data_IF_727581341810
#
_entry.id   IF_727581341810
#
_cell.length_a   1.000
_cell.length_b   1.000
_cell.length_c   1.000
_cell.angle_alpha   90.00
_cell.angle_beta   90.00
_cell.angle_gamma   90.00
#
_symmetry.space_group_name_H-M   'P 1'
#
loop_
_entity.id
_entity.type
_entity.pdbx_description
1 polymer ?
#
# COMPACT_ATOMS: atom_id res chain seq x y z
N UNK A 1 35.11 -21.54 -5.78
CA UNK A 1 34.53 -20.29 -4.90
C UNK A 1 34.21 -19.48 -6.40
N UNK A 2 33.42 -18.71 -6.75
CA UNK A 2 33.96 -17.53 -7.03
C UNK A 2 33.21 -16.16 -6.34
N UNK A 3 33.94 -15.54 -5.90
CA UNK A 3 33.37 -14.28 -5.33
C UNK A 3 33.38 -13.10 -6.59
N UNK A 4 32.25 -12.21 -5.83
CA UNK A 4 31.24 -11.63 -6.89
C UNK A 4 32.05 -10.25 -5.50
N UNK A 5 32.59 -9.03 -6.21
CA UNK A 5 32.19 -7.73 -5.83
C UNK A 5 30.96 -7.47 -5.38
N UNK A 6 30.71 -6.88 -4.64
CA UNK A 6 28.88 -6.16 -4.38
C UNK A 6 28.84 -4.59 -4.12
N UNK A 7 29.95 -4.04 -4.27
CA UNK A 7 30.14 -2.39 -4.27
C UNK A 7 29.46 -1.61 -5.28
N UNK A 8 29.17 -2.44 -6.40
CA UNK A 8 28.30 -1.48 -7.15
C UNK A 8 26.75 -2.42 -7.57
N UNK A 9 25.98 -3.19 -6.46
CA UNK A 9 25.31 -3.44 -6.56
C UNK A 9 24.05 -2.72 -5.94
N UNK A 10 22.87 -2.18 -6.98
CA UNK A 10 21.55 -1.84 -6.37
C UNK A 10 20.91 -2.67 -5.39
N UNK A 11 20.95 -1.71 -3.81
CA UNK A 11 19.97 -3.05 -3.25
C UNK A 11 18.91 -2.15 -3.17
N UNK A 12 17.40 -2.73 -3.56
CA UNK A 12 16.23 -2.19 -2.86
C UNK A 12 15.71 -3.24 -1.69
N UNK A 13 14.98 -2.88 -0.44
CA UNK A 13 14.44 -2.94 0.70
C UNK A 13 13.44 -2.96 0.82
N UNK A 14 12.29 -3.59 0.45
CA UNK A 14 10.99 -3.31 1.11
C UNK A 14 10.19 -4.46 1.74
N UNK A 15 9.21 -4.03 2.76
CA UNK A 15 8.69 -4.70 3.82
C UNK A 15 7.57 -3.94 4.37
N UNK A 16 6.24 -4.22 4.93
CA UNK A 16 5.37 -3.90 5.87
C UNK A 16 5.30 -3.63 7.41
N UNK A 17 5.85 -2.41 7.47
CA UNK A 17 6.13 -1.68 9.14
C UNK A 17 5.01 -1.58 9.48
N UNK A 18 4.60 -2.66 10.05
CA UNK A 18 3.25 -2.15 11.06
C UNK A 18 3.15 -1.91 11.87
N UNK A 19 2.95 -0.47 12.43
CA UNK A 19 3.18 -0.17 13.69
C UNK A 19 3.95 0.96 14.08
N UNK A 20 5.04 1.20 12.56
CA UNK A 20 6.03 2.24 12.41
C UNK A 20 5.58 3.57 12.20
N UNK A 21 3.73 3.68 11.76
CA UNK A 21 3.02 4.49 11.89
C UNK A 21 2.86 5.71 12.86
N UNK A 22 2.36 4.81 13.95
CA UNK A 22 2.20 5.15 15.59
C UNK A 22 3.80 5.75 16.25
N UNK A 23 4.55 5.35 16.30
CA UNK A 23 6.09 5.60 16.37
C UNK A 23 6.41 7.01 15.69
N UNK A 24 6.29 7.48 14.66
CA UNK A 24 6.06 8.81 13.30
C UNK A 24 5.28 9.09 14.12
N UNK A 25 3.24 8.83 14.22
CA UNK A 25 2.61 9.82 15.38
C UNK A 25 3.08 10.49 16.55
N UNK A 26 3.21 9.76 17.02
CA UNK A 26 4.37 10.27 18.34
C UNK A 26 5.08 11.34 18.42
N UNK A 27 5.87 11.17 17.37
CA UNK A 27 7.06 12.09 17.29
C UNK A 27 6.54 13.91 16.46
N UNK A 28 5.31 13.16 15.45
CA UNK A 28 4.90 14.12 15.27
C UNK A 28 3.63 15.32 16.35
N UNK A 29 3.68 14.24 17.27
CA UNK A 29 2.97 15.32 18.81
C UNK A 29 1.51 14.84 18.28
N UNK A 30 0.76 13.75 17.54
CA UNK A 30 -0.33 13.39 16.83
C UNK A 30 -1.28 12.56 18.28
N UNK A 31 -0.70 12.42 19.63
CA UNK A 31 -0.86 11.20 20.63
C UNK A 31 -1.25 12.46 21.86
N UNK A 32 -2.36 13.01 21.86
CA UNK A 32 -3.27 13.70 22.99
C UNK A 32 -3.56 15.03 23.69
N UNK A 33 -3.79 15.71 23.65
CA UNK A 33 -4.33 16.73 23.93
C UNK A 33 -5.28 16.23 24.98
N UNK A 34 -4.93 15.68 26.44
CA UNK A 34 -5.50 15.20 27.79
C UNK A 34 -4.99 16.30 29.15
N UNK A 35 -5.56 16.78 29.62
CA UNK A 35 -5.47 18.32 29.94
C UNK A 35 -4.90 19.30 29.44
N UNK A 36 -5.82 20.19 28.99
CA UNK A 36 -6.31 21.66 29.44
C UNK A 36 -7.33 22.01 28.12
N UNK A 37 -8.22 21.82 28.49
CA UNK A 37 -9.17 22.72 27.84
C UNK A 37 -9.07 24.22 27.87
N UNK A 38 -8.39 24.97 27.34
CA UNK A 38 -8.26 26.06 26.44
C UNK A 38 -8.80 26.19 25.59
N UNK A 39 -10.44 27.05 24.98
CA UNK A 39 -10.83 27.21 24.14
C UNK A 39 -9.60 28.25 22.99
N UNK A 40 -8.69 28.28 22.37
CA UNK A 40 -8.21 29.40 21.69
C UNK A 40 -9.24 29.43 20.64
N UNK A 41 -9.65 30.75 20.21
CA UNK A 41 -10.57 30.84 18.47
C UNK A 41 -10.46 30.17 17.43
N UNK A 42 -11.08 29.41 16.95
CA UNK A 42 -11.78 29.76 15.47
C UNK A 42 -10.60 29.38 14.22
N UNK A 43 -9.54 28.00 14.71
CA UNK A 43 -9.00 27.54 13.41
C UNK A 43 -9.50 25.93 13.99
N UNK A 44 -9.90 25.61 13.32
CA UNK A 44 -9.98 23.91 13.33
C UNK A 44 -8.84 23.59 12.45
N UNK A 45 -8.07 23.08 13.15
CA UNK A 45 -6.47 22.74 12.62
C UNK A 45 -6.81 21.21 11.69
N UNK A 46 -7.23 21.77 10.74
CA UNK A 46 -7.63 20.85 9.94
C UNK A 46 -6.84 19.02 10.47
N UNK A 47 -7.97 18.06 10.52
CA UNK A 47 -7.79 16.86 11.07
C UNK A 47 -7.87 16.02 9.37
N UNK A 48 -7.85 16.72 8.42
CA UNK A 48 -7.30 16.66 6.92
C UNK A 48 -5.70 16.20 6.43
N UNK A 49 -4.94 16.23 7.35
CA UNK A 49 -4.01 15.32 7.00
C UNK A 49 -3.85 13.92 6.70
N UNK A 50 -4.02 13.36 5.17
CA UNK A 50 -4.39 12.22 4.89
C UNK A 50 -3.22 11.12 5.22
N UNK A 51 -4.04 10.40 6.06
CA UNK A 51 -3.24 9.04 6.90
C UNK A 51 -2.40 8.11 5.84
N UNK A 52 -2.82 8.68 4.61
CA UNK A 52 -1.86 8.06 3.60
C UNK A 52 -0.47 8.35 3.52
N UNK A 53 -0.08 9.76 4.24
CA UNK A 53 1.22 10.76 3.86
C UNK A 53 2.44 10.22 5.05
N UNK A 54 1.83 9.62 6.26
CA UNK A 54 2.49 9.95 7.58
C UNK A 54 4.12 9.01 7.80
N UNK A 55 4.07 7.67 6.51
CA UNK A 55 5.21 7.39 5.90
C UNK A 55 6.21 7.50 5.27
N UNK A 56 5.44 9.43 4.53
CA UNK A 56 6.29 10.08 3.82
C UNK A 56 7.34 11.01 4.85
N UNK A 57 7.06 11.05 6.09
CA UNK A 57 7.69 11.86 7.23
C UNK A 57 8.76 10.75 7.94
N UNK A 58 8.85 9.72 7.60
CA UNK A 58 9.99 9.04 8.31
C UNK A 58 11.22 9.08 8.83
N UNK A 59 11.81 9.12 9.80
CA UNK A 59 13.26 9.52 9.71
C UNK A 59 13.83 8.38 10.25
N UNK A 60 15.46 8.55 9.96
CA UNK A 60 15.86 7.34 10.93
C UNK A 60 15.69 7.03 12.33
N UNK A 61 16.03 8.26 13.13
CA UNK A 61 15.13 7.78 14.35
C UNK A 61 13.92 6.88 14.73
N UNK A 62 13.15 7.02 13.92
CA UNK A 62 11.31 6.30 14.19
C UNK A 62 12.02 4.59 13.64
N UNK A 63 12.71 4.15 12.67
CA UNK A 63 13.48 3.30 12.01
C UNK A 63 14.15 2.35 13.03
N UNK A 64 14.95 3.28 14.15
CA UNK A 64 15.56 3.00 15.65
C UNK A 64 14.69 2.56 16.55
N UNK A 65 13.79 3.39 16.79
CA UNK A 65 12.34 3.02 17.87
C UNK A 65 11.95 1.72 17.25
N UNK A 66 11.28 1.79 16.28
CA UNK A 66 11.01 0.33 15.78
C UNK A 66 11.50 -1.11 15.95
N UNK A 67 12.94 -0.99 16.02
CA UNK A 67 13.68 -1.83 16.09
C UNK A 67 14.73 -2.19 15.05
N UNK A 68 15.30 -1.38 14.25
CA UNK A 68 16.10 -1.57 13.07
C UNK A 68 17.78 -1.05 13.82
N UNK A 69 18.78 -1.81 13.36
CA UNK A 69 20.10 -1.34 14.10
C UNK A 69 20.61 -0.25 13.22
N UNK A 70 21.38 0.78 14.24
CA UNK A 70 21.48 1.85 12.85
C UNK A 70 23.09 1.51 12.51
N UNK A 71 23.57 0.54 12.00
CA UNK A 71 24.34 0.03 11.28
C UNK A 71 23.92 -0.23 9.88
N UNK A 72 22.68 -1.19 9.75
CA UNK A 72 21.63 -1.14 8.75
C UNK A 72 20.95 -0.13 8.16
N UNK A 73 20.43 0.79 8.71
CA UNK A 73 19.74 1.78 8.47
C UNK A 73 21.35 3.12 8.02
N UNK A 74 22.29 2.91 8.17
CA UNK A 74 22.93 4.07 7.44
C UNK A 74 23.34 3.23 6.10
N UNK A 75 23.32 2.07 6.25
CA UNK A 75 23.54 1.71 4.72
C UNK A 75 22.50 1.85 3.74
N UNK A 76 20.94 2.50 4.01
CA UNK A 76 20.08 2.40 3.57
C UNK A 76 19.42 4.01 3.58
N UNK A 77 20.18 4.84 2.70
CA UNK A 77 20.53 6.31 2.96
C UNK A 77 18.56 7.14 2.37
N UNK A 78 18.13 6.12 1.31
CA UNK A 78 16.76 6.24 0.77
C UNK A 78 15.51 5.97 1.42
N UNK A 79 14.85 6.46 1.49
CA UNK A 79 13.49 6.05 2.43
C UNK A 79 12.36 6.18 1.12
N UNK A 80 11.76 5.60 0.88
CA UNK A 80 10.22 6.05 0.25
C UNK A 80 8.90 5.43 0.71
N UNK A 81 8.28 5.99 0.70
CA UNK A 81 6.35 5.19 1.12
C UNK A 81 5.93 5.00 -0.07
N UNK A 82 5.26 3.54 0.02
CA UNK A 82 4.41 3.04 -1.01
C UNK A 82 2.54 3.90 -0.67
N UNK A 83 2.07 4.23 -1.39
CA UNK A 83 0.50 4.99 -1.12
C UNK A 83 0.13 3.78 -0.86
N UNK A 84 -1.72 4.05 -0.17
CA UNK A 84 -2.24 2.75 -0.12
C UNK A 84 -3.06 2.61 -1.37
N UNK A 85 -3.46 1.50 -1.61
CA UNK A 85 -4.48 0.96 -2.84
C UNK A 85 -5.78 1.95 -2.62
N UNK A 86 -6.37 2.90 -3.42
CA UNK A 86 -7.46 3.30 -3.72
C UNK A 86 -8.19 2.88 -4.86
N UNK A 87 -9.56 2.93 -4.85
CA UNK A 87 -10.35 2.41 -6.15
C UNK A 87 -9.82 2.04 -7.07
N UNK A 88 -9.82 3.36 -7.77
CA UNK A 88 -9.35 3.53 -8.97
C UNK A 88 -7.97 2.80 -9.29
N UNK A 89 -6.89 2.94 -8.71
CA UNK A 89 -5.67 1.75 -8.49
C UNK A 89 -6.44 0.46 -8.84
N UNK A 90 -6.99 0.02 -7.76
CA UNK A 90 -7.34 -1.65 -8.12
C UNK A 90 -7.81 -1.79 -9.35
N UNK A 91 -9.00 -0.67 -9.89
CA UNK A 91 -9.89 -1.40 -10.89
C UNK A 91 -8.42 -0.97 -12.48
N UNK A 92 -7.00 -0.45 -12.04
CA UNK A 92 -5.92 0.02 -12.76
C UNK A 92 -5.29 -1.27 -12.97
N UNK A 93 -5.21 -2.04 -11.81
CA UNK A 93 -4.39 -3.22 -11.30
C UNK A 93 -5.54 -4.62 -12.39
N UNK A 94 -6.62 -4.47 -12.11
CA UNK A 94 -7.53 -5.36 -12.97
C UNK A 94 -7.47 -4.91 -14.43
N UNK A 95 -7.11 -3.59 -14.90
CA UNK A 95 -7.35 -3.52 -16.40
C UNK A 95 -5.90 -2.96 -17.44
N UNK A 96 -5.54 -2.34 -16.45
CA UNK A 96 -4.38 -1.64 -17.40
C UNK A 96 -2.77 -2.50 -17.68
N UNK A 97 -2.24 -3.20 -16.71
CA UNK A 97 -1.40 -3.65 -16.75
C UNK A 97 -0.90 -4.82 -17.91
N UNK A 98 0.24 -5.23 -18.49
CA UNK A 98 0.25 -6.01 -19.66
C UNK A 98 -0.16 -7.59 -18.93
N UNK A 99 0.22 -7.99 -17.98
CA UNK A 99 -0.49 -9.29 -17.16
C UNK A 99 -1.48 -8.91 -15.94
N UNK A 100 -2.36 -7.90 -16.61
CA UNK A 100 -3.62 -7.76 -15.79
C UNK A 100 -4.77 -8.83 -15.86
N UNK A 101 -5.32 -8.58 -14.59
CA UNK A 101 -6.41 -10.21 -14.44
C UNK A 101 -7.49 -10.46 -14.99
N UNK A 102 -8.14 -9.21 -15.86
CA UNK A 102 -8.95 -9.23 -17.18
C UNK A 102 -8.47 -9.62 -18.37
N UNK A 103 -7.13 -9.29 -18.37
CA UNK A 103 -6.64 -10.21 -19.91
C UNK A 103 -6.58 -11.57 -19.79
N UNK A 104 -5.69 -12.00 -18.41
CA UNK A 104 -5.63 -13.08 -17.86
C UNK A 104 -7.12 -14.35 -18.03
N UNK A 105 -7.52 -13.89 -17.70
CA UNK A 105 -9.34 -14.63 -17.70
C UNK A 105 -9.97 -14.31 -19.22
N UNK A 106 -10.15 -13.63 -19.41
CA UNK A 106 -10.27 -12.98 -21.17
C UNK A 106 -9.22 -14.08 -22.19
N UNK A 107 -8.04 -13.89 -21.65
CA UNK A 107 -7.24 -14.95 -22.68
C UNK A 107 -7.62 -16.77 -22.28
N UNK A 108 -7.78 -16.97 -21.25
CA UNK A 108 -8.72 -18.26 -20.63
C UNK A 108 -9.79 -19.05 -21.50
N UNK A 109 -10.48 -17.69 -21.19
CA UNK A 109 -11.67 -18.14 -21.77
C UNK A 109 -12.24 -18.39 -23.46
N UNK A 110 -11.38 -17.53 -23.73
CA UNK A 110 -11.26 -17.21 -25.27
C UNK A 110 -10.53 -18.95 -26.42
N UNK A 111 -9.43 -19.57 -25.35
CA UNK A 111 -8.88 -20.44 -25.58
C UNK A 111 -10.02 -21.82 -25.59
N UNK A 112 -10.83 -21.60 -25.03
CA UNK A 112 -12.36 -22.47 -25.22
C UNK A 112 -13.11 -22.10 -26.32
N UNK A 113 -13.06 -21.15 -27.22
CA UNK A 113 -14.03 -20.51 -27.75
C UNK A 113 -14.58 -19.18 -27.25
N UNK A 114 -14.52 -19.03 -26.11
CA UNK A 114 -15.63 -18.34 -25.47
C UNK A 114 -15.23 -16.72 -25.09
N UNK A 115 -16.17 -15.88 -25.30
CA UNK A 115 -15.88 -14.59 -25.25
C UNK A 115 -16.08 -14.09 -24.13
N UNK A 116 -15.81 -13.43 -22.90
CA UNK A 116 -15.95 -13.18 -21.47
C UNK A 116 -15.56 -11.32 -21.70
N UNK A 117 -16.49 -10.92 -21.29
CA UNK A 117 -16.82 -9.29 -21.52
C UNK A 117 -16.92 -8.61 -19.58
N UNK A 118 -15.94 -7.81 -19.26
CA UNK A 118 -16.33 -7.09 -17.92
C UNK A 118 -16.79 -5.77 -18.11
N UNK A 119 -17.76 -5.55 -17.70
CA UNK A 119 -17.98 -4.09 -17.66
C UNK A 119 -17.71 -3.41 -16.26
N UNK A 120 -17.26 -1.70 -16.71
CA UNK A 120 -16.83 -1.19 -15.76
C UNK A 120 -17.23 -1.34 -14.42
N UNK A 121 -18.76 -1.41 -13.90
CA UNK A 121 -19.59 -1.65 -12.73
C UNK A 121 -19.43 -2.74 -11.99
N UNK A 122 -18.92 -3.48 -12.70
CA UNK A 122 -18.55 -4.90 -12.22
C UNK A 122 -16.63 -5.07 -12.12
N UNK A 123 -15.93 -3.95 -12.80
CA UNK A 123 -14.85 -4.12 -12.11
C UNK A 123 -14.37 -3.33 -10.77
N UNK A 124 -15.53 -2.18 -10.56
CA UNK A 124 -15.65 -1.18 -9.26
C UNK A 124 -16.18 -2.16 -8.34
N UNK A 125 -17.52 -2.75 -8.27
CA UNK A 125 -17.44 -3.90 -7.29
C UNK A 125 -16.44 -4.49 -6.77
N UNK A 126 -15.64 -5.09 -7.73
CA UNK A 126 -14.78 -6.35 -7.33
C UNK A 126 -13.51 -5.39 -6.38
N UNK A 127 -13.19 -4.33 -7.23
CA UNK A 127 -12.51 -3.53 -6.13
C UNK A 127 -13.08 -2.92 -4.86
N UNK A 128 -14.14 -2.53 -4.98
CA UNK A 128 -14.76 -2.00 -3.57
C UNK A 128 -15.19 -3.38 -2.51
N UNK A 129 -15.62 -4.78 -3.30
CA UNK A 129 -14.89 -5.71 -1.88
C UNK A 129 -13.78 -6.22 -1.60
N UNK A 130 -12.72 -5.72 -2.04
CA UNK A 130 -11.08 -5.95 -2.55
C UNK A 130 -10.86 -5.39 -1.56
N UNK A 131 -11.37 -3.47 -1.09
CA UNK A 131 -10.88 -2.75 0.00
C UNK A 131 -11.32 -2.91 1.29
N UNK A 132 -13.38 -3.84 0.81
CA UNK A 132 -13.53 -4.18 2.05
C UNK A 132 -13.31 -4.94 2.77
N UNK A 133 -12.69 -6.19 2.33
CA UNK A 133 -11.50 -7.31 2.53
C UNK A 133 -10.31 -7.06 3.46
N UNK A 134 -9.24 -5.68 3.30
CA UNK A 134 -9.05 -5.64 3.39
C UNK A 134 -7.29 -6.27 2.66
N UNK A 135 -7.55 -6.76 1.94
CA UNK A 135 -6.27 -7.36 0.94
C UNK A 135 -5.74 -6.49 -0.16
N UNK A 136 -6.12 -5.27 -0.12
CA UNK A 136 -5.74 -4.59 -1.35
C UNK A 136 -5.86 -5.71 -2.89
N UNK A 137 -4.70 -5.44 -3.77
CA UNK A 137 -4.65 -6.21 -5.03
C UNK A 137 -4.78 -7.48 -5.07
N UNK A 138 -4.01 -8.13 -4.02
CA UNK A 138 -3.93 -9.48 -3.54
C UNK A 138 -5.29 -10.67 -4.07
N UNK A 139 -6.40 -9.87 -3.02
CA UNK A 139 -7.57 -10.32 -2.82
C UNK A 139 -8.46 -10.12 -4.58
N UNK A 140 -8.22 -9.41 -5.38
CA UNK A 140 -8.97 -8.94 -6.74
C UNK A 140 -8.81 -10.49 -7.28
N UNK A 141 -7.53 -11.10 -7.60
CA UNK A 141 -7.98 -12.90 -8.18
C UNK A 141 -8.66 -13.75 -7.35
N UNK A 142 -8.58 -13.53 -5.95
CA UNK A 142 -9.83 -14.52 -5.02
C UNK A 142 -11.04 -14.27 -5.49
N UNK A 143 -11.76 -12.49 -5.57
CA UNK A 143 -12.78 -12.57 -6.28
C UNK A 143 -13.35 -12.70 -7.30
N UNK A 144 -12.76 -12.75 -8.28
CA UNK A 144 -12.84 -13.03 -9.68
C UNK A 144 -13.60 -14.70 -10.05
N UNK A 145 -12.18 -15.37 -9.02
CA UNK A 145 -12.13 -17.10 -9.05
C UNK A 145 -13.39 -17.10 -8.43
N UNK A 146 -14.14 -16.59 -7.02
CA UNK A 146 -15.55 -17.05 -6.61
C UNK A 146 -16.35 -16.65 -7.63
N UNK A 147 -16.12 -15.47 -8.56
CA UNK A 147 -17.78 -15.73 -9.16
C UNK A 147 -17.89 -16.53 -10.46
N UNK A 148 -16.45 -16.44 -11.23
CA UNK A 148 -16.22 -17.40 -12.14
C UNK A 148 -16.12 -18.59 -12.50
N UNK A 149 -15.39 -19.09 -11.31
CA UNK A 149 -15.63 -20.99 -10.79
C UNK A 149 -16.65 -21.27 -10.37
N UNK A 150 -17.82 -20.39 -9.60
CA UNK A 150 -18.87 -20.79 -8.72
C UNK A 150 -19.94 -21.76 -10.07
#
# INVERSE_FOLDING_TARGET
FIQIDTTNVLFIVGGAFAGLDHIVEERLGQKQLGFTFDLVDGERVDSDRDPDDIFSHVMPEDLLRFGLIPEFIGRLPVFTAVAKLDRAALVAVLTEPKNALVKQYQRLFELDGVQLEFTPEALDEVAEQALARGTGARGLRAILEEVLLN
#
